data_IF_285343257781
#
_entry.id   IF_285343257781
#
_cell.length_a   1.000
_cell.length_b   1.000
_cell.length_c   1.000
_cell.angle_alpha   90.00
_cell.angle_beta   90.00
_cell.angle_gamma   90.00
#
_symmetry.space_group_name_H-M   'P 1'
#
loop_
_entity.id
_entity.type
_entity.pdbx_description
1 polymer ?
#
# COMPACT_ATOMS: atom_id res chain seq x y z
N UNK A 1 65.83 -21.03 39.69
CA UNK A 1 65.29 -21.69 38.05
C UNK A 1 64.30 -22.92 37.57
N UNK A 2 63.52 -22.06 37.63
CA UNK A 2 62.53 -23.30 36.47
C UNK A 2 61.49 -22.28 35.65
N UNK A 3 61.11 -22.32 34.46
CA UNK A 3 60.75 -21.65 33.26
C UNK A 3 59.23 -22.27 33.51
N UNK A 4 58.23 -21.41 32.80
CA UNK A 4 57.27 -21.91 32.26
C UNK A 4 56.54 -20.56 30.68
N UNK A 5 56.33 -21.60 30.11
CA UNK A 5 55.50 -20.84 29.04
C UNK A 5 54.05 -20.58 29.16
N UNK A 6 53.58 -19.71 28.31
CA UNK A 6 52.83 -19.88 27.52
C UNK A 6 50.93 -19.82 27.93
N UNK A 7 50.23 -18.99 27.46
CA UNK A 7 49.04 -19.09 26.79
C UNK A 7 48.42 -18.40 27.65
N UNK A 8 48.26 -16.83 26.91
CA UNK A 8 46.86 -16.09 27.46
C UNK A 8 46.32 -15.35 26.26
N UNK A 9 46.44 -15.47 25.04
CA UNK A 9 46.07 -14.42 24.05
C UNK A 9 45.20 -14.78 23.23
N UNK A 10 44.30 -15.73 23.49
CA UNK A 10 43.22 -16.59 22.37
C UNK A 10 41.66 -16.28 23.38
N UNK A 11 41.01 -15.00 24.24
CA UNK A 11 39.80 -15.34 24.71
C UNK A 11 39.15 -14.13 24.60
N UNK A 12 39.49 -12.98 23.68
CA UNK A 12 39.27 -11.88 23.13
C UNK A 12 38.31 -11.24 22.33
N UNK A 13 38.31 -12.46 21.31
CA UNK A 13 38.14 -11.98 19.42
C UNK A 13 36.66 -12.76 19.28
N UNK A 14 36.35 -13.98 20.67
CA UNK A 14 35.32 -14.33 19.92
C UNK A 14 33.68 -13.70 20.65
N UNK A 15 33.94 -12.39 21.40
CA UNK A 15 32.58 -12.06 22.01
C UNK A 15 32.27 -10.83 20.84
N UNK A 16 33.37 -10.35 20.12
CA UNK A 16 32.63 -8.98 19.08
C UNK A 16 32.21 -9.63 17.99
N UNK A 17 32.24 -10.71 17.19
CA UNK A 17 31.43 -11.36 16.32
C UNK A 17 30.42 -11.32 16.28
N UNK A 18 29.67 -12.23 17.90
CA UNK A 18 28.47 -12.71 18.41
C UNK A 18 27.50 -11.44 18.07
N UNK A 19 28.01 -9.90 18.51
CA UNK A 19 27.04 -9.21 18.54
C UNK A 19 26.84 -8.66 17.25
N UNK A 20 27.61 -8.17 16.49
CA UNK A 20 27.88 -7.78 14.98
C UNK A 20 26.92 -8.38 14.29
N UNK A 21 26.28 -10.19 14.32
CA UNK A 21 25.86 -10.98 13.62
C UNK A 21 23.80 -10.83 14.43
N UNK A 22 23.83 -10.63 15.36
CA UNK A 22 22.92 -10.12 16.27
C UNK A 22 21.99 -8.69 15.81
N UNK A 23 22.76 -7.79 15.15
CA UNK A 23 22.61 -6.79 14.71
C UNK A 23 21.56 -6.99 12.86
N UNK A 24 22.95 -7.65 12.43
CA UNK A 24 22.46 -8.05 11.46
C UNK A 24 21.07 -8.68 10.89
N UNK A 25 20.09 -9.11 11.87
CA UNK A 25 19.42 -9.97 11.63
C UNK A 25 18.18 -9.16 12.61
N UNK A 26 18.04 -7.93 12.59
CA UNK A 26 17.23 -7.33 13.06
C UNK A 26 17.03 -6.20 12.10
N UNK A 27 17.61 -6.48 11.34
CA UNK A 27 17.03 -5.37 9.91
C UNK A 27 16.80 -5.96 8.33
N UNK A 28 16.71 -7.73 8.54
CA UNK A 28 15.81 -8.64 7.32
C UNK A 28 14.41 -8.46 7.74
N UNK A 29 13.61 -7.05 7.26
CA UNK A 29 12.17 -7.13 6.76
C UNK A 29 12.36 -7.56 5.84
N UNK A 30 11.15 -8.92 6.04
CA UNK A 30 10.73 -9.75 4.80
C UNK A 30 9.97 -8.38 3.55
N UNK A 31 10.61 -8.32 2.69
CA UNK A 31 9.98 -7.61 1.36
C UNK A 31 8.51 -8.01 1.34
N UNK A 32 7.53 -7.18 1.18
CA UNK A 32 6.23 -8.13 1.29
C UNK A 32 6.80 -7.64 -0.12
N UNK A 33 6.16 -9.19 -0.58
CA UNK A 33 5.97 -8.97 -2.42
C UNK A 33 5.14 -8.62 -2.98
N UNK A 34 5.63 -7.89 -4.09
CA UNK A 34 4.61 -6.25 -4.82
C UNK A 34 4.03 -7.71 -5.68
N UNK A 35 2.69 -7.40 -5.55
CA UNK A 35 1.71 -7.88 -6.34
C UNK A 35 1.69 -7.07 -7.26
N UNK A 36 2.26 -8.11 -8.58
CA UNK A 36 2.46 -7.65 -9.79
C UNK A 36 1.11 -7.91 -10.96
N UNK A 37 0.15 -6.95 -11.17
CA UNK A 37 -1.00 -7.08 -12.07
C UNK A 37 -1.05 -5.83 -12.79
N UNK A 38 -1.92 -6.13 -13.71
CA UNK A 38 -1.89 -4.92 -14.99
C UNK A 38 -3.72 -4.20 -14.69
N UNK A 39 -4.09 -3.13 -14.36
CA UNK A 39 -5.30 -2.60 -14.43
C UNK A 39 -5.42 -2.30 -16.03
N UNK A 40 -6.68 -3.21 -16.69
CA UNK A 40 -7.28 -2.69 -17.82
C UNK A 40 -8.48 -1.62 -17.85
N UNK A 41 -8.87 -1.16 -19.03
CA UNK A 41 -9.51 -0.28 -19.08
C UNK A 41 -9.48 0.72 -17.89
N UNK A 42 -10.81 1.54 -17.82
CA UNK A 42 -10.84 2.98 -17.04
C UNK A 42 -9.78 3.09 -15.72
N UNK A 43 -10.26 2.13 -15.11
CA UNK A 43 -9.22 2.16 -14.05
C UNK A 43 -8.20 2.29 -14.22
N UNK A 44 -6.94 2.59 -15.20
CA UNK A 44 -5.68 2.68 -15.78
C UNK A 44 -5.52 4.03 -16.08
N UNK A 45 -6.66 4.71 -16.26
CA UNK A 45 -6.72 6.39 -16.73
C UNK A 45 -6.19 7.17 -15.94
N UNK A 46 -5.61 8.34 -15.86
CA UNK A 46 -5.58 9.06 -14.60
C UNK A 46 -5.93 10.05 -14.20
N UNK A 47 -6.20 10.44 -13.06
CA UNK A 47 -6.80 11.35 -12.24
C UNK A 47 -7.16 12.69 -12.96
N UNK A 48 -6.10 13.21 -13.52
CA UNK A 48 -6.51 14.40 -14.47
C UNK A 48 -8.03 14.03 -15.52
N UNK A 49 -7.55 13.07 -16.47
CA UNK A 49 -8.50 12.31 -17.01
C UNK A 49 -10.25 11.92 -16.23
N UNK A 50 -9.89 11.38 -14.93
CA UNK A 50 -11.33 11.37 -14.04
C UNK A 50 -11.54 12.93 -13.93
N UNK A 51 -10.59 14.04 -13.68
CA UNK A 51 -11.27 15.17 -13.02
C UNK A 51 -11.97 16.11 -14.36
N UNK A 52 -11.68 16.01 -15.69
CA UNK A 52 -12.10 16.30 -16.81
C UNK A 52 -13.24 15.69 -17.13
N UNK A 53 -13.53 14.48 -16.88
CA UNK A 53 -14.37 13.77 -17.27
C UNK A 53 -15.95 14.46 -16.41
N UNK A 54 -15.73 14.11 -15.20
CA UNK A 54 -16.45 14.91 -14.33
C UNK A 54 -17.02 16.35 -14.67
N UNK A 55 -16.00 17.45 -15.30
CA UNK A 55 -16.54 18.41 -15.62
C UNK A 55 -17.30 18.91 -16.80
N UNK A 56 -17.16 17.64 -18.07
CA UNK A 56 -17.83 17.31 -19.34
C UNK A 56 -18.13 16.46 -19.79
N UNK A 57 -18.33 15.40 -19.50
CA UNK A 57 -19.21 14.39 -19.72
C UNK A 57 -19.67 13.57 -18.74
N UNK A 58 -20.59 13.67 -18.48
CA UNK A 58 -21.84 13.19 -17.62
C UNK A 58 -21.43 11.60 -17.42
N UNK A 59 -21.64 11.02 -19.44
CA UNK A 59 -21.44 9.72 -19.01
C UNK A 59 -20.40 8.59 -18.81
N UNK A 60 -18.97 9.22 -19.51
CA UNK A 60 -18.39 9.09 -18.37
C UNK A 60 -17.74 8.90 -17.32
N UNK A 61 -18.38 10.37 -16.77
CA UNK A 61 -18.11 10.72 -14.83
C UNK A 61 -18.90 9.09 -14.28
N UNK A 62 -19.91 8.62 -15.37
CA UNK A 62 -20.78 7.64 -14.43
C UNK A 62 -19.79 6.47 -14.36
N UNK A 63 -19.09 5.97 -16.06
CA UNK A 63 -18.67 4.65 -16.19
C UNK A 63 -17.23 4.63 -15.22
N UNK A 64 -16.25 5.75 -14.67
CA UNK A 64 -15.65 5.90 -13.75
C UNK A 64 -16.06 6.04 -12.43
N UNK A 65 -17.17 6.26 -11.81
CA UNK A 65 -17.91 6.16 -10.68
C UNK A 65 -18.53 4.43 -10.53
N UNK A 66 -18.77 3.86 -11.42
CA UNK A 66 -19.09 2.52 -11.56
C UNK A 66 -17.75 1.76 -11.30
N UNK A 67 -17.25 2.46 -11.66
CA UNK A 67 -15.55 1.51 -11.99
C UNK A 67 -14.81 1.06 -10.62
N UNK A 68 -14.98 2.62 -9.65
CA UNK A 68 -14.96 2.66 -8.22
C UNK A 68 -15.62 1.62 -7.70
N UNK A 69 -17.39 1.76 -7.25
CA UNK A 69 -17.89 0.86 -6.81
C UNK A 69 -17.52 -0.68 -7.37
N UNK A 70 -17.20 -1.39 -8.56
CA UNK A 70 -16.97 -2.54 -8.83
C UNK A 70 -15.81 -2.85 -8.28
N UNK A 71 -14.82 -1.63 -8.33
CA UNK A 71 -13.69 -2.13 -7.72
C UNK A 71 -13.10 -2.55 -6.48
N UNK A 72 -13.88 -1.85 -5.72
CA UNK A 72 -14.74 -1.89 -4.36
C UNK A 72 -14.99 -3.30 -3.67
N UNK A 73 -15.83 -3.63 -4.43
CA UNK A 73 -17.01 -4.67 -4.21
C UNK A 73 -16.46 -6.26 -4.46
N UNK A 74 -15.27 -5.77 -5.80
CA UNK A 74 -14.58 -6.93 -5.97
C UNK A 74 -13.65 -7.30 -4.93
N UNK A 75 -13.00 -6.25 -4.46
CA UNK A 75 -12.18 -6.13 -3.55
C UNK A 75 -11.94 -6.74 -1.94
N UNK A 76 -13.92 -6.24 -1.54
CA UNK A 76 -13.98 -6.88 -0.62
C UNK A 76 -14.11 -8.41 -0.63
N UNK A 77 -15.32 -8.48 -2.24
CA UNK A 77 -15.03 -9.88 -2.07
C UNK A 77 -13.85 -11.16 -1.86
N UNK A 78 -12.96 -10.60 -2.71
CA UNK A 78 -11.79 -11.06 -2.77
C UNK A 78 -10.98 -11.25 -1.28
N UNK A 79 -11.48 -10.37 -0.36
CA UNK A 79 -10.29 -10.81 0.72
C UNK A 79 -11.39 -10.76 2.46
N UNK A 80 -11.05 -12.44 2.63
CA UNK A 80 -11.50 -12.36 3.89
C UNK A 80 -11.54 -11.16 5.28
N UNK A 81 -12.60 -11.41 6.02
CA UNK A 81 -12.80 -10.00 6.61
C UNK A 81 -12.75 -8.78 6.75
N UNK A 82 -12.54 -8.55 5.58
CA UNK A 82 -12.86 -7.12 4.54
C UNK A 82 -14.22 -6.86 4.41
N UNK A 83 -15.03 -5.98 5.38
CA UNK A 83 -16.23 -5.46 5.47
C UNK A 83 -17.15 -4.32 5.52
N UNK A 84 -16.39 -3.63 4.30
CA UNK A 84 -17.17 -2.40 3.87
C UNK A 84 -18.15 -1.91 3.79
N UNK A 85 -19.69 -2.51 4.17
CA UNK A 85 -21.21 -2.13 4.57
C UNK A 85 -20.41 -1.90 5.82
N UNK A 86 -20.36 -2.59 6.87
CA UNK A 86 -19.71 -1.92 8.52
C UNK A 86 -18.93 -0.70 8.51
N UNK A 87 -17.71 -1.31 8.23
CA UNK A 87 -17.03 -0.13 7.71
C UNK A 87 -17.14 0.93 7.20
N UNK A 88 -17.25 1.18 6.11
CA UNK A 88 -18.01 2.30 5.13
C UNK A 88 -18.99 2.46 5.32
N UNK A 89 -20.09 3.01 6.11
CA UNK A 89 -20.85 3.39 6.61
C UNK A 89 -21.15 4.78 5.98
N UNK A 90 -21.15 4.74 4.26
CA UNK A 90 -20.76 5.90 3.79
C UNK A 90 -21.62 5.95 2.44
N UNK A 91 -22.24 7.16 2.03
CA UNK A 91 -23.16 7.12 0.77
C UNK A 91 -22.04 6.86 -0.33
N UNK A 92 -22.94 6.44 -1.35
CA UNK A 92 -21.91 6.41 -2.66
C UNK A 92 -21.42 7.31 -3.17
N UNK A 93 -22.19 8.59 -3.02
CA UNK A 93 -21.93 9.57 -3.54
C UNK A 93 -20.83 10.53 -2.77
N UNK A 94 -20.48 10.21 -1.19
CA UNK A 94 -19.45 10.45 -0.46
C UNK A 94 -17.88 9.59 -0.48
N UNK A 95 -17.93 8.14 -1.86
CA UNK A 95 -16.91 7.95 -1.84
C UNK A 95 -16.74 8.08 -3.27
N UNK A 96 -17.61 9.27 -4.27
CA UNK A 96 -17.39 9.98 -5.21
C UNK A 96 -16.44 11.09 -4.95
N UNK A 97 -16.92 11.79 -3.65
CA UNK A 97 -16.37 13.16 -3.72
C UNK A 97 -15.05 13.11 -3.41
N UNK A 98 -14.58 12.13 -2.26
CA UNK A 98 -13.59 11.71 -1.73
C UNK A 98 -12.49 11.22 -2.83
N UNK A 99 -12.99 10.60 -3.79
CA UNK A 99 -12.08 10.13 -4.80
C UNK A 99 -11.78 11.54 -5.89
N UNK A 100 -12.44 12.70 -6.19
CA UNK A 100 -12.53 13.98 -6.64
C UNK A 100 -11.51 14.45 -6.24
N UNK A 101 -11.33 14.62 -4.32
CA UNK A 101 -10.60 15.42 -3.86
C UNK A 101 -9.18 14.50 -4.40
N UNK A 102 -8.82 13.44 -4.25
CA UNK A 102 -7.70 12.91 -4.18
C UNK A 102 -7.01 13.31 -5.43
N UNK A 103 -8.14 13.30 -6.96
CA UNK A 103 -7.71 13.00 -8.04
C UNK A 103 -7.13 14.28 -8.34
N UNK A 104 -7.79 15.23 -7.80
CA UNK A 104 -7.20 16.75 -8.03
C UNK A 104 -6.25 17.33 -7.42
N UNK A 105 -5.82 16.19 -6.25
CA UNK A 105 -4.37 16.58 -5.68
C UNK A 105 -3.31 15.65 -5.60
N UNK A 106 -3.60 14.64 -6.93
CA UNK A 106 -2.75 13.74 -7.79
C UNK A 106 -3.20 13.70 -8.97
N UNK A 107 -2.98 14.30 -9.95
CA UNK A 107 -4.00 14.41 -11.25
C UNK A 107 -2.57 13.38 -12.16
N UNK A 108 -1.73 12.87 -11.86
CA UNK A 108 -0.75 11.55 -12.48
C UNK A 108 -0.64 10.75 -11.75
N UNK A 109 -1.59 10.15 -11.19
CA UNK A 109 -2.03 8.96 -10.24
C UNK A 109 -2.95 8.54 -11.35
N UNK A 110 -2.81 7.57 -11.61
CA UNK A 110 -4.18 6.01 -11.69
C UNK A 110 -5.29 6.34 -11.14
N UNK A 111 -6.26 6.28 -11.84
CA UNK A 111 -7.69 6.11 -10.78
C UNK A 111 -7.58 5.00 -9.75
N UNK A 112 -6.95 3.55 -10.70
CA UNK A 112 -7.14 2.33 -9.68
C UNK A 112 -6.20 2.26 -7.84
N UNK A 113 -4.95 3.73 -8.10
CA UNK A 113 -4.68 4.26 -7.38
C UNK A 113 -4.87 5.02 -6.25
N UNK A 114 -6.13 6.13 -6.95
CA UNK A 114 -7.32 6.91 -5.86
C UNK A 114 -8.06 5.71 -5.34
N UNK A 115 -8.80 4.43 -6.38
CA UNK A 115 -9.48 3.45 -5.57
C UNK A 115 -8.69 2.61 -4.22
N UNK A 116 -7.38 2.46 -4.64
CA UNK A 116 -6.90 1.64 -3.33
C UNK A 116 -6.34 3.06 -2.17
N UNK A 117 -6.22 3.90 -2.60
CA UNK A 117 -5.73 5.03 -1.31
C UNK A 117 -7.59 5.23 -0.52
N UNK A 118 -8.92 5.04 -1.34
CA UNK A 118 -10.07 5.12 -0.66
C UNK A 118 -10.03 3.94 0.52
N UNK A 119 -9.50 2.54 -0.18
CA UNK A 119 -9.82 1.49 0.29
C UNK A 119 -9.19 1.34 1.85
N UNK A 120 -7.97 2.21 1.70
CA UNK A 120 -6.96 2.20 2.93
C UNK A 120 -7.89 3.35 3.76
N UNK A 121 -8.25 4.35 2.94
CA UNK A 121 -9.22 5.53 3.66
C UNK A 121 -10.38 4.63 5.02
N UNK A 122 -10.77 3.90 4.16
CA UNK A 122 -12.13 3.27 4.35
C UNK A 122 -11.38 2.09 5.61
N UNK A 123 -10.55 1.75 5.42
CA UNK A 123 -10.30 0.95 6.81
C UNK A 123 -9.49 1.40 7.79
N UNK A 124 -8.91 2.37 7.49
CA UNK A 124 -8.01 2.98 8.66
C UNK A 124 -6.56 2.50 8.68
N UNK A 125 -6.51 1.69 7.61
CA UNK A 125 -5.38 0.81 6.86
C UNK A 125 -4.15 1.74 6.54
N UNK A 126 -3.32 2.39 7.08
CA UNK A 126 -2.54 3.71 6.30
C UNK A 126 -1.58 3.38 5.35
N UNK A 127 -1.61 3.37 4.18
CA UNK A 127 -0.68 2.92 3.26
C UNK A 127 0.29 2.55 3.71
N UNK A 128 0.63 1.36 3.49
CA UNK A 128 2.13 0.82 3.20
C UNK A 128 2.54 1.45 2.01
N UNK A 129 3.12 2.88 2.30
CA UNK A 129 3.86 3.06 1.25
C UNK A 129 4.73 2.82 -0.02
N UNK A 130 4.34 2.14 -0.86
CA UNK A 130 5.72 1.39 -1.26
C UNK A 130 5.42 2.34 -2.82
#
# INVERSE_FOLDING_TARGET
>A
MRNVVGGEFMKKTAGSIALAAALAAAFAQPAAAAKTYVVWGIGAKTCGAWTDAQRTDKVKAETYHTWIYGFLTGTAYGREGLDLARDAKVAPEDLVQWVDAYCEANPLMTVERAGVALLDHLTGAKAQQQ
#
